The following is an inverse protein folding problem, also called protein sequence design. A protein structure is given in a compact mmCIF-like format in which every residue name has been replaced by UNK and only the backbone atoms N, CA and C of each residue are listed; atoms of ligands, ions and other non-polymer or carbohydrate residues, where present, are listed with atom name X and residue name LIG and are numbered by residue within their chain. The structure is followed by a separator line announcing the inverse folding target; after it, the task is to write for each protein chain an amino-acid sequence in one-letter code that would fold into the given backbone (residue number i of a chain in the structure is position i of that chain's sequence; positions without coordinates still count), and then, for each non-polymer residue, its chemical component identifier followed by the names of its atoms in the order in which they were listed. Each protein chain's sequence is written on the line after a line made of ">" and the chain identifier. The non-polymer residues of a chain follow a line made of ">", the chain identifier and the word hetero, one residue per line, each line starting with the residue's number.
data_IF_499818935059
#
_entry.id   IF_499818935059
#
_cell.length_a   1.000
_cell.length_b   1.000
_cell.length_c   1.000
_cell.angle_alpha   90.00
_cell.angle_beta   90.00
_cell.angle_gamma   90.00
#
_symmetry.space_group_name_H-M   'P 1'
#
loop_
_entity.id
_entity.type
_entity.pdbx_description
1 polymer ?
#
# COMPACT_ATOMS: atom_id res chain seq x y z
N UNK A 1 -16.14 3.91 -17.33
CA UNK A 1 -16.42 3.03 -15.97
C UNK A 1 -14.17 2.86 -16.54
N UNK A 2 -13.68 3.04 -15.48
CA UNK A 2 -12.01 3.37 -15.34
C UNK A 2 -11.43 1.71 -14.73
N UNK A 3 -10.88 1.00 -15.70
CA UNK A 3 -10.31 0.01 -14.81
C UNK A 3 -8.90 -0.32 -14.87
N UNK A 4 -8.04 0.96 -14.59
CA UNK A 4 -7.11 1.32 -14.70
C UNK A 4 -6.49 1.17 -13.42
N UNK A 5 -7.29 0.76 -12.16
CA UNK A 5 -6.87 0.59 -11.18
C UNK A 5 -7.41 -0.76 -10.02
N UNK A 6 -7.93 -1.67 -11.12
CA UNK A 6 -8.04 -3.12 -11.11
C UNK A 6 -6.86 -3.85 -10.88
N UNK A 7 -6.67 -4.77 -10.02
CA UNK A 7 -5.68 -5.57 -9.94
C UNK A 7 -6.00 -7.08 -9.26
N UNK A 8 -5.45 -7.85 -9.44
CA UNK A 8 -5.60 -9.56 -8.80
C UNK A 8 -3.99 -9.43 -7.65
N UNK A 9 -4.47 -9.99 -6.94
CA UNK A 9 -3.62 -10.03 -5.70
C UNK A 9 -2.96 -11.50 -4.99
N UNK A 10 -2.50 -12.14 -4.33
CA UNK A 10 -1.98 -13.39 -3.82
C UNK A 10 -2.32 -14.42 -4.44
N UNK A 11 -2.17 -15.64 -3.15
CA UNK A 11 -3.29 -17.20 -3.42
C UNK A 11 -3.57 -17.36 -1.90
N UNK A 12 -4.59 -17.27 -1.41
CA UNK A 12 -5.95 -16.90 -2.44
C UNK A 12 -5.85 -15.81 -3.23
N UNK A 13 -6.61 -15.94 -4.33
CA UNK A 13 -7.06 -14.94 -5.47
C UNK A 13 -7.92 -13.75 -4.83
N UNK A 14 -7.11 -12.24 -4.27
CA UNK A 14 -8.62 -11.09 -4.29
C UNK A 14 -8.34 -10.37 -5.46
N UNK A 15 -9.79 -9.85 -5.44
CA UNK A 15 -9.81 -8.84 -6.65
C UNK A 15 -10.47 -7.53 -5.94
N UNK A 16 -9.16 -6.81 -6.42
CA UNK A 16 -9.50 -5.10 -5.51
C UNK A 16 -9.28 -3.99 -6.69
N UNK A 17 -9.74 -2.80 -6.48
CA UNK A 17 -9.69 -1.66 -6.90
C UNK A 17 -9.11 -1.16 -6.08
N UNK A 18 -7.98 -0.12 -5.78
CA UNK A 18 -7.78 0.91 -5.17
C UNK A 18 -6.95 2.49 -5.75
N UNK A 19 -7.58 3.68 -4.74
CA UNK A 19 -7.04 4.67 -4.93
C UNK A 19 -7.19 6.11 -4.13
N UNK A 20 -8.38 6.42 -3.58
CA UNK A 20 -8.91 7.04 -2.36
C UNK A 20 -9.31 6.35 -1.37
N UNK A 21 -9.76 4.87 -1.73
CA UNK A 21 -10.38 3.91 -1.20
C UNK A 21 -10.17 2.41 -1.36
N UNK A 22 -9.58 1.78 -0.59
CA UNK A 22 -9.35 0.34 -0.74
C UNK A 22 -10.86 -0.26 -0.39
N UNK A 23 -11.07 -1.40 -1.87
CA UNK A 23 -11.88 -2.28 -2.16
C UNK A 23 -11.43 -3.87 -2.84
N UNK A 24 -11.97 -4.57 -1.78
CA UNK A 24 -12.04 -5.63 -1.97
C UNK A 24 -13.35 -6.21 -2.50
N UNK A 25 -13.42 -7.01 -3.65
CA UNK A 25 -15.11 -7.05 -4.24
C UNK A 25 -15.06 -8.74 -4.14
N UNK A 26 -13.49 -9.67 -4.15
CA UNK A 26 -13.54 -10.75 -3.90
C UNK A 26 -12.85 -11.26 -3.24
N UNK A 27 -12.38 -12.62 -2.37
CA UNK A 27 -13.80 -13.42 -1.32
C UNK A 27 -14.27 -12.73 -1.01
N UNK A 28 -14.20 -11.66 0.14
CA UNK A 28 -14.80 -11.24 1.10
C UNK A 28 -14.85 -9.11 0.52
N UNK A 29 -16.22 -8.63 0.64
CA UNK A 29 -16.41 -6.70 0.56
C UNK A 29 -15.77 -6.58 1.68
N UNK A 30 -14.73 -5.67 1.18
CA UNK A 30 -13.81 -5.27 2.51
C UNK A 30 -13.57 -4.11 1.84
N UNK A 31 -13.56 -2.64 2.86
CA UNK A 31 -13.65 -1.61 2.17
C UNK A 31 -13.24 -0.58 3.13
N UNK A 32 -11.90 0.03 3.12
CA UNK A 32 -11.77 1.05 4.00
C UNK A 32 -11.08 2.40 3.27
N UNK A 33 -11.36 3.45 3.66
CA UNK A 33 -10.64 4.77 2.72
C UNK A 33 -8.76 4.62 2.84
N UNK A 34 -8.13 4.54 2.12
CA UNK A 34 -6.82 4.75 2.00
C UNK A 34 -5.68 6.15 1.38
N UNK A 35 -4.92 6.44 1.74
CA UNK A 35 -3.93 7.62 1.69
C UNK A 35 -3.62 7.88 -0.25
N UNK A 36 -3.45 8.71 -0.65
CA UNK A 36 -3.07 8.19 -2.32
C UNK A 36 -1.75 7.82 -2.20
N UNK A 37 -0.72 8.46 -1.33
CA UNK A 37 0.05 7.75 -1.24
C UNK A 37 0.43 5.89 -1.33
N UNK A 38 -0.41 5.23 -0.68
CA UNK A 38 -1.15 4.05 -0.32
C UNK A 38 -0.74 3.14 -1.27
N UNK A 39 -0.15 1.94 -1.83
CA UNK A 39 -0.87 0.67 -2.41
C UNK A 39 -0.83 -0.79 -1.75
N UNK A 40 -1.76 -1.28 -2.25
CA UNK A 40 -1.92 -2.65 -1.03
C UNK A 40 -1.28 -3.50 -2.36
N UNK A 41 -0.86 -4.35 -1.86
CA UNK A 41 0.17 -5.48 -2.53
C UNK A 41 -0.16 -6.78 -2.62
N UNK A 42 -0.25 -7.26 -1.19
CA UNK A 42 -1.18 -8.82 -1.11
C UNK A 42 -2.05 -8.79 0.15
N UNK A 43 -2.41 -9.48 0.63
CA UNK A 43 -3.48 -10.02 1.68
C UNK A 43 -3.08 -11.58 2.42
N UNK A 44 -2.77 -11.44 3.15
CA UNK A 44 -2.57 -12.78 4.02
C UNK A 44 -2.65 -12.62 5.74
N UNK A 45 -3.05 -13.99 5.95
CA UNK A 45 -3.74 -13.93 7.71
C UNK A 45 -4.26 -12.66 8.29
N UNK A 46 -5.50 -12.28 7.83
CA UNK A 46 -6.54 -11.56 7.65
C UNK A 46 -5.50 -10.10 8.19
N UNK A 47 -4.27 -9.85 7.26
CA UNK A 47 -3.80 -9.03 7.04
C UNK A 47 -3.91 -8.16 5.82
N UNK A 48 -3.46 -6.99 5.20
CA UNK A 48 -3.45 -6.02 4.30
C UNK A 48 -2.30 -5.53 4.19
N UNK A 49 -1.45 -5.96 3.20
CA UNK A 49 0.19 -5.17 3.47
C UNK A 49 0.04 -4.23 2.12
N UNK A 50 0.20 -2.45 2.16
CA UNK A 50 0.27 -1.86 1.92
C UNK A 50 2.07 -1.09 1.75
N UNK A 51 2.16 -0.45 0.33
CA UNK A 51 3.39 0.41 0.26
C UNK A 51 3.00 1.47 0.53
N UNK A 52 3.62 2.35 1.10
CA UNK A 52 3.24 4.10 0.71
C UNK A 52 4.44 4.54 1.22
N UNK A 53 4.80 5.77 -0.08
CA UNK A 53 5.71 6.39 0.04
C UNK A 53 5.60 7.97 0.90
N UNK A 54 6.50 7.97 1.11
CA UNK A 54 6.82 9.02 1.96
C UNK A 54 7.77 10.24 1.27
N UNK A 55 7.05 11.57 0.88
CA UNK A 55 8.01 12.72 0.79
C UNK A 55 8.36 13.75 1.77
N UNK A 56 9.67 13.95 2.14
CA UNK A 56 9.99 14.61 3.14
C UNK A 56 10.80 16.15 2.58
N UNK A 57 10.45 17.48 2.53
CA UNK A 57 11.80 18.24 3.22
C UNK A 57 11.14 18.88 1.34
N UNK A 58 9.60 19.07 0.55
CA UNK A 58 9.51 19.50 -0.56
C UNK A 58 9.10 20.82 -0.14
N UNK A 59 9.03 22.01 -0.89
CA UNK A 59 8.79 22.79 -0.34
C UNK A 59 7.63 23.11 -1.89
N UNK A 60 6.10 23.52 -1.29
CA UNK A 60 5.46 23.74 -2.28
C UNK A 60 5.21 25.06 -3.02
N UNK A 61 5.55 25.36 -2.11
CA UNK A 61 5.52 27.61 -2.07
C UNK A 61 6.42 27.57 -3.73
N UNK A 62 7.72 27.01 -4.00
CA UNK A 62 8.75 27.49 -4.62
C UNK A 62 9.07 26.04 -5.70
N UNK A 63 7.78 25.26 -4.99
CA UNK A 63 8.03 24.01 -6.46
C UNK A 63 9.34 23.11 -6.58
N UNK A 64 10.34 23.21 -5.33
CA UNK A 64 11.46 22.72 -4.96
C UNK A 64 11.76 21.72 -4.46
N UNK A 65 12.63 20.75 -4.37
CA UNK A 65 13.36 19.97 -3.15
C UNK A 65 14.32 20.94 -2.20
N UNK A 66 14.18 21.13 -0.72
CA UNK A 66 14.87 21.70 0.11
C UNK A 66 16.32 20.98 0.31
N UNK A 67 17.11 21.37 1.21
CA UNK A 67 18.45 20.20 1.74
C UNK A 67 18.06 19.33 2.50
N UNK A 68 16.78 19.48 2.82
CA UNK A 68 16.73 18.11 3.87
C UNK A 68 15.07 17.36 2.88
N UNK A 69 14.91 16.89 1.91
CA UNK A 69 14.66 16.60 0.80
C UNK A 69 14.42 14.68 1.18
N UNK A 70 13.80 14.12 1.64
CA UNK A 70 13.79 13.01 1.85
C UNK A 70 13.00 12.52 0.96
N UNK A 71 13.17 11.06 0.00
CA UNK A 71 11.83 10.51 -0.42
C UNK A 71 12.00 8.84 -0.37
N UNK A 72 11.15 7.88 0.45
CA UNK A 72 11.24 6.67 0.93
C UNK A 72 10.10 5.99 0.86
N UNK A 73 10.11 4.61 1.10
CA UNK A 73 8.73 3.68 1.18
C UNK A 73 8.41 3.11 2.80
N UNK A 74 7.55 2.83 2.80
CA UNK A 74 7.28 2.52 4.36
C UNK A 74 6.43 1.35 3.49
N UNK A 75 6.31 0.10 4.74
CA UNK A 75 5.47 -1.10 4.60
C UNK A 75 4.33 -1.02 6.10
N UNK A 76 2.81 -0.71 5.38
CA UNK A 76 1.52 -0.50 6.11
C UNK A 76 1.17 -1.53 6.27
N UNK A 77 1.28 -2.31 7.33
CA UNK A 77 0.02 -3.53 7.42
C UNK A 77 -1.23 -3.19 8.12
N UNK A 78 -2.61 -3.02 7.61
CA UNK A 78 -3.86 -3.22 8.53
C UNK A 78 -4.81 -4.08 8.51
N UNK A 79 -5.38 -4.13 9.20
CA UNK A 79 -6.62 -5.06 9.28
C UNK A 79 -7.89 -5.00 8.20
N UNK A 80 -8.51 -6.06 8.56
CA UNK A 80 -9.97 -5.65 7.24
C UNK A 80 -10.85 -4.60 7.64
N UNK A 81 -10.76 -3.96 9.12
CA UNK A 81 -11.29 -2.74 9.18
C UNK A 81 -10.64 -1.57 8.63
N UNK A 82 -9.68 -1.78 8.38
CA UNK A 82 -8.41 -0.57 8.19
C UNK A 82 -7.64 0.04 9.22
N UNK A 83 -7.98 -0.41 10.34
CA UNK A 83 -6.99 -0.18 11.22
C UNK A 83 -5.44 -0.29 11.59
N UNK A 84 -4.47 0.64 11.36
CA UNK A 84 -2.93 0.41 11.18
C UNK A 84 -2.53 -0.57 12.13
N UNK A 85 -2.19 -1.95 11.69
CA UNK A 85 -1.30 -2.82 12.69
C UNK A 85 -0.13 -2.16 13.12
N UNK A 86 1.12 -1.98 12.22
CA UNK A 86 2.24 -2.01 11.93
C UNK A 86 2.59 -1.32 10.86
N UNK A 87 3.80 -0.06 10.81
CA UNK A 87 4.16 0.67 9.94
C UNK A 87 6.12 0.37 9.48
N UNK A 88 6.40 0.26 9.00
CA UNK A 88 7.86 0.18 9.18
C UNK A 88 8.36 0.66 7.52
N UNK A 89 9.76 1.53 8.12
CA UNK A 89 10.50 1.87 6.93
C UNK A 89 11.21 0.83 6.24
N UNK A 90 11.06 0.83 4.50
CA UNK A 90 11.79 -0.23 3.88
C UNK A 90 10.57 -0.55 2.13
N UNK A 91 11.22 -1.31 1.48
CA UNK A 91 10.57 -1.84 0.44
C UNK A 91 10.19 -3.31 0.80
N UNK A 92 9.26 -3.70 0.08
CA UNK A 92 8.87 -5.12 0.54
C UNK A 92 9.21 -6.04 -0.51
N UNK A 93 10.00 -6.95 -0.52
CA UNK A 93 10.69 -7.90 -1.51
C UNK A 93 10.07 -9.30 -1.53
N UNK A 94 9.46 -9.66 -2.64
CA UNK A 94 9.34 -10.93 -2.39
C UNK A 94 10.41 -12.11 -3.08
N UNK A 95 10.43 -13.06 -3.08
CA UNK A 95 10.98 -14.36 -3.43
C UNK A 95 10.95 -14.98 -4.26
N UNK A 96 11.39 -15.91 -4.73
CA UNK A 96 10.96 -16.71 -6.04
C UNK A 96 10.23 -17.49 -5.41
N UNK A 97 10.43 -18.52 -3.71
CA UNK A 97 9.58 -19.61 -3.10
C UNK A 97 8.47 -18.62 -2.57
N UNK A 98 8.04 -17.30 -2.86
CA UNK A 98 7.22 -16.45 -2.29
C UNK A 98 7.16 -15.92 -0.74
N UNK A 99 8.63 -16.02 -0.22
CA UNK A 99 8.89 -15.56 1.06
C UNK A 99 8.93 -14.24 0.69
N UNK A 100 8.60 -13.40 2.03
CA UNK A 100 8.20 -11.74 1.99
C UNK A 100 9.10 -11.53 2.75
N UNK A 101 9.98 -10.35 2.69
CA UNK A 101 11.03 -9.45 3.69
C UNK A 101 10.58 -7.94 3.09
N UNK A 102 11.10 -7.19 4.57
CA UNK A 102 11.33 -5.57 4.20
C UNK A 102 12.84 -5.20 4.24
N UNK A 103 13.01 -4.35 3.37
CA UNK A 103 14.76 -4.00 3.16
C UNK A 103 15.07 -2.78 2.91
#
# INVERSE_FOLDING_TARGET
>A
MSLYNLCIIGNPVHIISQEDTFVCYYPEKISFPITGHESALFIEDEKIYFESWVEEGWNDKNDCATDNYDLYYKVIVKDFSGNTLSEEVGDLYQAADGTWWIA
#
